data_IF_681669370888
#
_entry.id   IF_681669370888
#
_cell.length_a   1.000
_cell.length_b   1.000
_cell.length_c   1.000
_cell.angle_alpha   90.00
_cell.angle_beta   90.00
_cell.angle_gamma   90.00
#
_symmetry.space_group_name_H-M   'P 1'
#
loop_
_entity.id
_entity.type
_entity.pdbx_description
1 polymer ?
#
# COMPACT_ATOMS: atom_id res chain seq x y z
N UNK A 1 -15.60 14.10 5.24
CA UNK A 1 -15.73 12.78 5.09
C UNK A 1 -14.62 12.25 5.26
N UNK A 2 -14.39 11.19 6.06
CA UNK A 2 -12.53 10.69 6.19
C UNK A 2 -12.18 9.89 5.31
N UNK A 3 -12.70 9.40 4.49
CA UNK A 3 -12.33 8.51 2.95
C UNK A 3 -12.18 10.21 2.19
N UNK A 4 -12.67 10.78 1.70
CA UNK A 4 -12.48 11.73 1.16
C UNK A 4 -10.62 12.47 1.40
N UNK A 5 -10.83 12.63 2.85
CA UNK A 5 -9.64 13.67 3.02
C UNK A 5 -8.14 12.43 2.57
N UNK A 6 -8.35 11.25 3.13
CA UNK A 6 -7.36 9.96 3.32
C UNK A 6 -7.06 9.94 1.67
N UNK A 7 -8.44 10.14 0.70
CA UNK A 7 -8.08 10.58 -0.70
C UNK A 7 -7.56 11.51 -1.33
N UNK A 8 -7.59 12.50 -0.75
CA UNK A 8 -6.60 14.12 -1.40
C UNK A 8 -5.66 14.07 -0.78
N UNK A 9 -5.24 13.04 0.61
CA UNK A 9 -4.05 13.32 1.41
C UNK A 9 -3.06 12.06 -0.04
N UNK A 10 -3.54 10.99 -0.27
CA UNK A 10 -3.02 10.34 -1.17
C UNK A 10 -2.73 10.70 -2.58
N UNK A 11 -3.72 11.59 -3.28
CA UNK A 11 -3.53 11.82 -4.38
C UNK A 11 -2.05 13.13 -4.29
N UNK A 12 -2.20 13.78 -3.08
CA UNK A 12 -1.18 14.58 -2.81
C UNK A 12 0.04 13.92 -2.46
N UNK A 13 0.29 13.19 -2.12
CA UNK A 13 1.51 12.24 -2.22
C UNK A 13 1.90 11.28 -3.59
N UNK A 14 1.05 10.99 -4.39
CA UNK A 14 1.04 10.79 -5.87
C UNK A 14 1.54 12.05 -6.85
N UNK A 15 0.82 13.26 -6.59
CA UNK A 15 1.63 14.58 -7.27
C UNK A 15 3.25 15.09 -7.08
N UNK A 16 3.38 14.85 -5.88
CA UNK A 16 4.65 15.09 -5.34
C UNK A 16 5.82 13.85 -4.88
N UNK A 17 5.51 12.60 -5.69
CA UNK A 17 6.74 11.69 -5.13
C UNK A 17 7.45 11.59 -6.35
N UNK A 18 9.03 11.73 -5.80
CA UNK A 18 10.32 11.61 -6.80
C UNK A 18 10.69 10.07 -6.22
N UNK A 19 11.91 10.01 -7.32
CA UNK A 19 12.26 8.82 -7.30
C UNK A 19 13.18 8.96 -5.73
N UNK A 20 13.56 10.49 -5.25
CA UNK A 20 14.40 10.53 -4.39
C UNK A 20 13.54 10.25 -2.61
N UNK A 21 11.93 10.33 -3.06
CA UNK A 21 11.35 10.10 -1.60
C UNK A 21 10.77 8.62 -1.10
N UNK A 22 10.86 8.90 -0.02
CA UNK A 22 9.94 7.54 0.78
C UNK A 22 8.70 8.15 1.38
N UNK A 23 7.75 6.90 0.64
CA UNK A 23 6.51 6.99 0.88
C UNK A 23 6.02 5.33 1.55
N UNK A 24 5.19 5.81 2.87
CA UNK A 24 4.83 5.28 3.91
C UNK A 24 3.40 5.24 3.68
N UNK A 25 2.97 4.34 3.53
CA UNK A 25 1.07 4.05 3.20
C UNK A 25 0.53 3.20 4.29
N UNK A 26 -0.38 3.20 5.07
CA UNK A 26 -0.82 2.44 5.97
C UNK A 26 -2.36 2.22 6.09
N UNK A 27 -2.99 1.12 5.53
CA UNK A 27 -4.28 0.35 5.30
C UNK A 27 -5.35 1.21 4.72
N UNK A 28 -4.96 1.70 3.10
CA UNK A 28 -5.18 2.77 2.76
C UNK A 28 -6.87 1.86 1.74
N UNK A 29 -8.01 2.36 1.39
CA UNK A 29 -9.14 2.11 0.85
C UNK A 29 -9.83 1.89 2.62
N UNK A 30 -9.45 1.37 3.43
CA UNK A 30 -10.56 1.49 4.17
C UNK A 30 -11.72 1.72 4.51
N UNK A 31 -11.21 3.14 4.62
CA UNK A 31 -13.12 3.64 4.75
C UNK A 31 -14.06 3.72 2.91
N UNK A 32 -14.03 2.67 2.40
CA UNK A 32 -14.94 1.98 1.16
C UNK A 32 -15.00 0.42 1.16
N UNK A 33 -16.12 0.43 0.56
CA UNK A 33 -16.64 -1.24 0.22
C UNK A 33 -15.31 -2.34 0.07
N UNK A 34 -15.09 -3.04 0.42
CA UNK A 34 -13.84 -3.78 -0.01
C UNK A 34 -12.97 -4.00 -0.85
N UNK A 35 -13.74 -4.26 -2.29
CA UNK A 35 -13.64 -4.48 -3.73
C UNK A 35 -12.86 -3.15 -4.13
N UNK A 36 -13.73 -1.88 -3.80
CA UNK A 36 -13.23 -0.46 -4.19
C UNK A 36 -12.07 -0.32 -3.09
N UNK A 37 -11.82 -0.70 -2.32
CA UNK A 37 -10.70 -0.85 -1.20
C UNK A 37 -9.62 -0.93 -1.89
N UNK A 38 -9.75 -2.53 -2.56
CA UNK A 38 -8.81 -3.52 -3.03
C UNK A 38 -8.33 -2.07 -4.05
N UNK A 39 -9.50 -2.24 -4.79
CA UNK A 39 -8.69 -1.63 -6.10
C UNK A 39 -8.12 -0.17 -6.50
N UNK A 40 -8.48 0.39 -5.01
CA UNK A 40 -7.21 2.01 -5.24
C UNK A 40 -6.40 1.39 -4.81
N UNK A 41 -5.87 0.52 -3.53
CA UNK A 41 -4.66 0.58 -3.24
C UNK A 41 -4.18 -0.51 -4.28
N UNK A 42 -4.31 -1.39 -4.85
CA UNK A 42 -3.99 -1.93 -6.55
C UNK A 42 -3.44 -0.75 -7.59
N UNK A 43 -4.39 -0.01 -7.84
CA UNK A 43 -3.83 1.09 -8.33
C UNK A 43 -2.93 1.49 -8.50
N UNK A 44 -2.64 2.33 -6.94
CA UNK A 44 -1.87 3.21 -6.00
C UNK A 44 -0.47 2.43 -6.28
N UNK A 45 -0.53 1.33 -5.98
CA UNK A 45 1.02 0.61 -5.90
C UNK A 45 1.36 -0.01 -7.69
N UNK A 46 0.23 0.05 -8.11
CA UNK A 46 0.55 -0.17 -9.64
C UNK A 46 1.48 1.08 -10.43
N UNK A 47 0.81 2.14 -9.77
CA UNK A 47 0.81 4.00 -10.77
C UNK A 47 2.31 4.11 -9.86
N UNK A 48 2.46 3.95 -8.56
CA UNK A 48 3.84 4.26 -8.02
C UNK A 48 5.25 2.99 -8.72
N UNK A 49 4.80 1.59 -9.05
CA UNK A 49 6.18 0.67 -9.55
C UNK A 49 5.78 1.20 -11.02
N UNK A 50 4.68 1.34 -11.62
CA UNK A 50 4.68 1.49 -13.49
C UNK A 50 5.40 2.96 -13.96
N UNK A 51 5.84 4.00 -12.76
CA UNK A 51 6.29 5.32 -13.51
C UNK A 51 7.61 5.75 -12.89
N UNK A 52 8.87 5.41 -14.10
CA UNK A 52 10.02 5.47 -13.40
C UNK A 52 10.39 6.90 -12.65
N UNK A 53 9.60 8.15 -13.35
CA UNK A 53 10.03 9.64 -12.86
C UNK A 53 9.08 9.27 -11.27
N UNK A 54 8.83 8.53 -10.65
CA UNK A 54 8.08 8.50 -9.63
C UNK A 54 8.69 7.19 -8.57
N UNK A 55 9.17 6.29 -9.08
CA UNK A 55 9.49 5.24 -8.39
C UNK A 55 10.11 5.29 -7.33
N UNK A 56 9.49 6.03 -6.35
CA UNK A 56 9.74 6.06 -4.95
C UNK A 56 10.23 4.80 -4.10
N UNK A 57 10.66 4.60 -2.69
CA UNK A 57 11.05 4.06 -1.92
C UNK A 57 9.51 3.76 -1.27
N UNK A 58 9.10 2.51 -1.36
CA UNK A 58 7.42 2.97 -0.91
C UNK A 58 7.37 1.59 0.06
N UNK A 59 6.90 1.74 1.34
CA UNK A 59 6.15 0.95 2.76
C UNK A 59 4.85 0.79 2.28
N UNK A 60 4.04 -0.20 2.19
CA UNK A 60 2.45 -0.49 1.99
C UNK A 60 1.93 -1.29 2.87
N UNK A 61 1.68 -1.00 4.41
CA UNK A 61 1.10 -1.85 5.37
C UNK A 61 -0.30 -1.88 4.79
N UNK A 62 -0.56 -3.18 4.74
CA UNK A 62 -2.27 -3.11 4.77
C UNK A 62 -2.81 -4.78 4.90
N UNK A 63 -4.06 -4.64 5.42
CA UNK A 63 -4.51 -6.16 5.62
C UNK A 63 -5.41 -6.76 3.90
N UNK A 64 -5.49 -6.39 3.38
CA UNK A 64 -5.87 -7.35 1.66
C UNK A 64 -4.56 -8.10 1.13
N UNK A 65 -5.02 -9.12 1.92
CA UNK A 65 -3.92 -10.38 1.72
C UNK A 65 -4.04 -10.76 0.05
N UNK A 66 -5.40 -10.39 -1.11
CA UNK A 66 -5.19 -10.41 -2.46
C UNK A 66 -4.08 -9.78 -2.65
N UNK A 67 -3.93 -8.30 -2.25
CA UNK A 67 -2.34 -7.75 -3.09
C UNK A 67 -1.09 -8.32 -2.93
N UNK A 68 -0.91 -9.07 -2.01
CA UNK A 68 0.46 -10.30 -2.34
C UNK A 68 0.74 -10.75 -3.34
N UNK A 69 -0.12 -10.93 -4.35
CA UNK A 69 -0.33 -11.72 -5.64
C UNK A 69 0.59 -10.70 -6.66
N UNK A 70 0.47 -9.18 -6.31
CA UNK A 70 1.19 -8.54 -6.87
C UNK A 70 2.81 -8.47 -7.39
N UNK A 71 3.36 -9.08 -6.05
CA UNK A 71 5.06 -9.53 -6.49
C UNK A 71 5.21 -10.44 -7.45
N UNK A 72 4.47 -11.29 -7.42
CA UNK A 72 4.54 -11.95 -9.00
C UNK A 72 4.53 -11.40 -9.91
N UNK A 73 3.94 -10.59 -10.61
CA UNK A 73 3.65 -9.47 -11.36
C UNK A 73 4.15 -8.23 -11.83
N UNK A 74 4.94 -7.83 -10.67
CA UNK A 74 5.53 -6.36 -10.72
C UNK A 74 7.17 -6.59 -10.19
N UNK A 75 7.86 -6.68 -10.85
CA UNK A 75 9.33 -7.45 -10.53
C UNK A 75 10.13 -6.16 -9.41
N UNK A 76 9.58 -5.10 -8.86
CA UNK A 76 10.22 -4.31 -7.94
C UNK A 76 9.72 -4.96 -6.30
N UNK A 77 8.44 -5.35 -6.44
CA UNK A 77 7.54 -5.37 -5.44
C UNK A 77 8.01 -6.50 -4.80
N UNK A 78 8.06 -6.28 -3.04
CA UNK A 78 8.46 -7.36 -2.44
C UNK A 78 7.38 -7.83 -1.10
N UNK A 79 6.69 -8.76 -0.57
CA UNK A 79 5.82 -9.06 0.23
C UNK A 79 6.99 -9.15 1.19
N UNK A 80 6.59 -8.49 2.39
CA UNK A 80 6.98 -8.25 3.70
C UNK A 80 5.53 -8.79 4.86
N UNK A 81 6.07 -9.89 5.85
CA UNK A 81 5.19 -9.72 6.77
C UNK A 81 5.78 -9.94 7.93
N UNK A 82 5.09 -9.42 9.35
CA UNK A 82 5.48 -9.54 10.84
C UNK A 82 5.22 -10.84 11.15
N UNK A 83 6.12 -12.06 11.59
CA UNK A 83 5.82 -13.10 12.50
C UNK A 83 5.12 -12.21 13.69
N UNK A 84 4.33 -13.26 14.11
CA UNK A 84 3.41 -13.43 15.04
C UNK A 84 3.73 -14.42 16.07
N UNK A 85 4.47 -14.64 17.13
CA UNK A 85 4.16 -16.16 18.16
C UNK A 85 3.17 -16.26 19.23
N UNK A 86 2.24 -17.24 19.36
CA UNK A 86 1.15 -16.99 20.53
C UNK A 86 2.15 -18.46 21.55
N UNK A 87 2.37 -17.82 22.64
CA UNK A 87 2.68 -18.60 23.75
C UNK A 87 1.68 -18.66 25.06
N UNK A 88 0.84 -19.28 25.47
CA UNK A 88 -0.06 -19.20 26.18
C UNK A 88 -1.13 -18.76 26.35
N UNK A 89 -1.72 -18.26 25.12
CA UNK A 89 -2.97 -17.62 24.94
C UNK A 89 -2.34 -16.14 25.07
N UNK A 90 -1.08 -15.81 24.89
CA UNK A 90 -0.25 -14.30 24.90
C UNK A 90 0.14 -14.63 23.27
N UNK A 91 -0.24 -13.06 22.45
CA UNK A 91 0.39 -12.79 21.51
C UNK A 91 1.54 -12.01 21.82
N UNK A 92 2.83 -12.50 21.32
CA UNK A 92 4.35 -12.08 21.34
C UNK A 92 4.85 -12.51 19.45
#
# INVERSE_FOLDING_TARGET
STFMVEMAELARILARATPRSLILLDEIGRGTGTADGISIARATLEYLHNKPAMAAKTLFATHYHQLTGLAEELGRVINCSIQVSEKEGEVT
#
